data_IF_677851454774
#
_entry.id   IF_677851454774
#
_cell.length_a   1.000
_cell.length_b   1.000
_cell.length_c   1.000
_cell.angle_alpha   90.00
_cell.angle_beta   90.00
_cell.angle_gamma   90.00
#
_symmetry.space_group_name_H-M   'P 1'
#
loop_
_entity.id
_entity.type
_entity.pdbx_description
1 polymer ?
#
# COMPACT_ATOMS: atom_id res chain seq x y z
N UNK A 1 32.43 -21.09 3.36
CA UNK A 1 30.86 -21.37 4.16
C UNK A 1 30.01 -20.16 3.61
N UNK A 2 29.33 -20.99 2.41
CA UNK A 2 28.58 -19.99 1.88
C UNK A 2 27.23 -19.47 2.72
N UNK A 3 26.86 -18.35 2.86
CA UNK A 3 25.18 -17.95 3.56
C UNK A 3 24.12 -17.76 2.61
N UNK A 4 23.98 -18.67 1.75
CA UNK A 4 22.95 -18.60 0.57
C UNK A 4 22.31 -19.99 0.75
N UNK A 5 21.76 -20.69 1.37
CA UNK A 5 20.77 -21.88 1.51
C UNK A 5 19.85 -21.24 2.95
N UNK A 6 18.56 -19.71 1.90
CA UNK A 6 17.56 -20.09 2.14
C UNK A 6 16.92 -21.33 2.17
N UNK A 7 16.53 -22.02 3.58
CA UNK A 7 15.87 -23.43 3.32
C UNK A 7 14.22 -23.25 2.28
N UNK A 8 14.76 -23.66 0.72
CA UNK A 8 13.35 -23.77 0.06
C UNK A 8 12.48 -24.74 1.02
N UNK A 9 10.89 -23.68 0.54
CA UNK A 9 9.78 -24.36 1.07
C UNK A 9 9.83 -26.19 2.57
N UNK A 10 9.38 -25.24 3.35
CA UNK A 10 8.81 -26.24 4.70
C UNK A 10 7.72 -26.55 3.83
N UNK A 11 7.45 -27.87 3.44
CA UNK A 11 5.83 -28.33 3.15
C UNK A 11 4.98 -28.47 3.64
N UNK A 12 4.92 -27.92 4.53
CA UNK A 12 3.97 -27.66 6.24
C UNK A 12 3.89 -26.31 6.33
N UNK A 13 2.71 -25.69 6.22
CA UNK A 13 2.28 -24.24 6.19
C UNK A 13 2.67 -23.79 8.16
N UNK A 14 3.11 -22.87 8.09
CA UNK A 14 3.78 -22.22 9.48
C UNK A 14 2.05 -21.87 10.24
N UNK A 15 2.33 -22.61 11.83
CA UNK A 15 1.02 -22.27 11.96
C UNK A 15 0.92 -21.24 13.25
N UNK A 16 0.14 -20.05 12.48
CA UNK A 16 -0.42 -19.01 13.19
C UNK A 16 -0.96 -18.52 14.07
N UNK A 17 -0.72 -17.79 14.96
CA UNK A 17 -1.73 -17.32 15.86
C UNK A 17 -2.24 -15.58 15.45
N UNK A 18 -3.13 -15.00 14.98
CA UNK A 18 -3.86 -14.28 14.32
C UNK A 18 -4.45 -13.00 16.17
N UNK A 19 -3.50 -11.88 16.33
CA UNK A 19 -3.86 -10.97 17.04
C UNK A 19 -4.03 -9.67 16.32
N UNK A 20 -5.18 -9.20 16.89
CA UNK A 20 -5.95 -8.35 16.86
C UNK A 20 -5.90 -7.41 18.06
N UNK A 21 -5.68 -5.65 18.24
CA UNK A 21 -5.78 -4.76 19.43
C UNK A 21 -6.62 -3.67 18.84
N UNK A 22 -7.82 -3.88 19.01
CA UNK A 22 -8.97 -2.71 19.32
C UNK A 22 -8.64 -1.54 20.15
N UNK A 23 -7.64 -0.55 19.81
CA UNK A 23 -7.33 0.57 20.48
C UNK A 23 -8.78 1.68 20.70
N UNK A 24 -9.72 1.77 20.95
CA UNK A 24 -10.61 2.81 21.50
C UNK A 24 -12.49 1.84 21.01
N UNK A 25 -12.84 2.66 20.71
CA UNK A 25 -14.13 2.11 19.47
C UNK A 25 -13.86 1.74 18.63
N UNK A 26 -14.00 0.46 18.45
CA UNK A 26 -12.97 0.26 17.13
C UNK A 26 -14.88 -0.77 16.23
N UNK A 27 -15.97 -0.15 15.79
CA UNK A 27 -16.97 -1.16 15.34
C UNK A 27 -17.14 -2.13 14.50
N UNK A 28 -15.63 -2.21 13.35
CA UNK A 28 -15.34 -3.33 12.52
C UNK A 28 -14.27 -4.34 13.01
N UNK A 29 -14.07 -4.44 14.14
CA UNK A 29 -12.64 -4.64 14.76
C UNK A 29 -12.44 -6.77 14.04
N UNK A 30 -13.79 -7.30 13.87
CA UNK A 30 -13.93 -8.56 13.15
C UNK A 30 -13.40 -8.89 11.81
N UNK A 31 -13.51 -7.85 11.26
CA UNK A 31 -13.54 -7.80 9.35
C UNK A 31 -11.98 -7.64 9.24
N UNK A 32 -10.95 -6.72 10.20
CA UNK A 32 -9.74 -6.34 10.13
C UNK A 32 -8.77 -8.16 10.62
N UNK A 33 -9.51 -8.92 11.39
CA UNK A 33 -8.88 -10.26 11.62
C UNK A 33 -9.29 -11.09 10.47
N UNK A 34 -10.30 -11.01 9.48
CA UNK A 34 -10.48 -11.60 8.40
C UNK A 34 -9.67 -11.18 7.69
N UNK A 35 -9.27 -10.22 7.73
CA UNK A 35 -7.95 -9.66 6.10
C UNK A 35 -6.92 -10.00 6.77
N UNK A 36 -6.34 -9.90 7.89
CA UNK A 36 -5.30 -10.48 8.19
C UNK A 36 -5.24 -11.91 8.55
N UNK A 37 -6.51 -12.78 8.23
CA UNK A 37 -6.37 -14.25 8.35
C UNK A 37 -6.35 -14.28 6.54
N UNK A 38 -6.87 -13.88 5.89
CA UNK A 38 -6.07 -13.93 4.22
C UNK A 38 -4.87 -13.63 3.71
N UNK A 39 -4.43 -12.09 4.21
CA UNK A 39 -3.06 -12.24 4.46
C UNK A 39 -1.81 -13.58 4.74
N UNK A 40 -2.33 -14.06 5.72
CA UNK A 40 -1.36 -14.92 6.64
C UNK A 40 -1.49 -16.28 5.46
N UNK A 41 -2.91 -16.83 4.71
CA UNK A 41 -2.93 -17.64 4.08
C UNK A 41 -2.33 -17.40 2.69
N UNK A 42 -1.65 -16.21 2.84
CA UNK A 42 -1.95 -16.03 1.00
C UNK A 42 0.47 -15.48 1.21
N UNK A 43 0.63 -15.66 2.45
CA UNK A 43 1.81 -15.81 3.06
C UNK A 43 2.05 -17.40 3.23
N UNK A 44 1.14 -18.63 2.97
CA UNK A 44 1.75 -19.52 3.32
C UNK A 44 1.27 -20.29 4.53
N UNK A 45 1.00 -19.52 5.24
CA UNK A 45 0.64 -19.54 7.10
C UNK A 45 -0.47 -20.22 7.55
N UNK A 46 -1.13 -21.13 8.23
CA UNK A 46 -1.82 -21.63 8.58
C UNK A 46 -2.70 -21.05 9.57
N UNK A 47 -3.12 -20.19 10.12
CA UNK A 47 -4.36 -19.41 10.80
C UNK A 47 -5.09 -20.64 11.38
N UNK A 48 -4.48 -20.69 13.14
CA UNK A 48 -4.60 -21.72 14.06
C UNK A 48 -5.74 -21.23 15.01
N UNK A 49 -5.41 -19.94 15.73
CA UNK A 49 -6.60 -19.08 16.54
C UNK A 49 -6.19 -17.74 16.28
N UNK A 50 -7.28 -17.38 16.78
CA UNK A 50 -7.82 -15.29 17.00
C UNK A 50 -7.88 -15.08 18.22
N UNK A 51 -7.17 -13.96 18.39
CA UNK A 51 -7.23 -13.30 20.16
C UNK A 51 -7.44 -12.02 19.64
N UNK A 52 -8.46 -11.27 20.60
CA UNK A 52 -8.62 -10.10 20.31
C UNK A 52 -8.24 -9.27 21.80
N UNK A 53 -7.34 -8.15 21.75
CA UNK A 53 -7.19 -7.49 22.83
C UNK A 53 -7.76 -5.78 22.65
N UNK A 54 -8.80 -5.83 23.88
CA UNK A 54 -9.06 -4.08 23.76
C UNK A 54 -7.84 -3.64 24.87
N UNK A 55 -7.66 -2.41 24.41
CA UNK A 55 -6.94 -1.24 24.93
C UNK A 55 -7.53 0.03 24.89
N UNK A 56 -7.22 1.26 25.82
CA UNK A 56 -7.88 2.17 25.60
C UNK A 56 -6.65 2.95 25.00
N UNK A 57 -4.74 2.23 25.20
CA UNK A 57 -3.74 3.03 24.45
C UNK A 57 -2.87 1.65 24.85
N UNK A 58 -2.09 1.36 23.33
CA UNK A 58 -1.06 0.43 23.18
C UNK A 58 -0.26 0.38 24.76
N UNK A 59 0.44 -0.52 25.24
CA UNK A 59 1.43 -0.24 25.94
C UNK A 59 2.77 -0.37 25.48
N UNK A 60 3.32 0.31 26.29
CA UNK A 60 5.26 0.63 25.96
C UNK A 60 5.89 -0.71 25.62
N UNK A 61 5.54 -1.44 26.62
CA UNK A 61 7.11 -2.67 26.28
C UNK A 61 6.16 -3.81 25.62
N UNK A 62 4.77 -4.37 25.51
CA UNK A 62 4.58 -5.59 24.92
C UNK A 62 3.06 -4.94 24.15
N UNK A 63 2.90 -3.89 23.50
CA UNK A 63 1.30 -3.31 22.61
C UNK A 63 0.37 -4.34 23.54
N UNK A 64 0.06 -4.64 23.86
CA UNK A 64 -1.31 -6.03 24.20
C UNK A 64 -0.82 -6.03 26.37
N UNK A 65 -0.38 -5.68 26.57
CA UNK A 65 -0.24 -5.65 28.23
C UNK A 65 0.14 -7.35 28.33
N UNK A 66 0.72 -7.84 29.49
CA UNK A 66 1.32 -8.92 30.15
C UNK A 66 0.41 -9.95 30.71
N UNK A 67 -1.32 -10.16 31.10
CA UNK A 67 -2.31 -10.59 30.97
C UNK A 67 -2.63 -11.17 29.56
N UNK A 68 -2.53 -10.50 28.37
CA UNK A 68 -2.96 -11.06 27.58
C UNK A 68 -1.67 -11.57 26.46
N UNK A 69 -0.42 -11.11 26.67
CA UNK A 69 0.34 -11.99 26.24
C UNK A 69 1.06 -13.47 26.56
N UNK A 70 0.09 -13.39 28.38
CA UNK A 70 0.10 -14.87 28.49
C UNK A 70 -0.59 -15.88 28.01
N UNK A 71 -1.76 -14.92 27.85
CA UNK A 71 -2.74 -15.74 27.35
C UNK A 71 -2.45 -16.68 25.73
N UNK A 72 -1.78 -15.70 25.46
CA UNK A 72 -1.35 -15.90 23.49
C UNK A 72 -0.20 -17.04 23.47
N UNK A 73 0.77 -16.74 24.92
CA UNK A 73 1.97 -18.15 24.81
C UNK A 73 1.28 -19.28 25.36
N UNK A 74 -0.04 -19.45 26.41
CA UNK A 74 -0.54 -20.54 26.29
C UNK A 74 -1.22 -21.26 25.08
N UNK A 75 -1.42 -20.29 24.42
CA UNK A 75 -2.21 -20.52 22.98
C UNK A 75 -0.93 -20.90 22.30
N UNK A 76 0.22 -20.32 21.79
CA UNK A 76 1.23 -20.82 21.64
C UNK A 76 1.30 -22.60 21.76
N UNK A 77 1.86 -22.26 22.53
CA UNK A 77 2.04 -24.15 23.20
C UNK A 77 0.76 -25.28 22.93
N UNK A 78 -0.15 -24.34 23.20
CA UNK A 78 -1.60 -25.46 22.98
C UNK A 78 -1.66 -25.94 21.19
N UNK A 79 -1.39 -24.60 20.21
CA UNK A 79 -1.66 -25.26 18.82
C UNK A 79 -0.47 -25.31 18.41
N UNK A 80 0.77 -25.42 19.01
CA UNK A 80 2.09 -25.43 18.47
C UNK A 80 2.30 -24.12 17.42
N UNK A 81 2.12 -22.86 17.51
CA UNK A 81 2.35 -22.30 16.78
C UNK A 81 3.82 -21.67 16.52
N UNK A 82 4.10 -21.31 15.26
CA UNK A 82 5.24 -21.12 14.82
C UNK A 82 5.36 -19.86 14.52
N UNK A 83 4.26 -19.08 14.49
CA UNK A 83 4.37 -17.34 14.66
C UNK A 83 3.30 -16.68 14.94
N UNK A 84 3.60 -15.44 15.34
CA UNK A 84 2.25 -14.54 15.92
C UNK A 84 1.96 -13.64 15.41
N UNK A 85 0.92 -13.45 14.99
CA UNK A 85 0.98 -12.59 13.91
C UNK A 85 0.15 -11.27 14.27
N UNK A 86 0.74 -9.82 14.01
CA UNK A 86 -0.14 -9.07 14.45
C UNK A 86 -1.03 -7.74 13.59
N UNK A 87 -1.96 -7.61 14.13
CA UNK A 87 -2.82 -6.62 12.49
C UNK A 87 -2.00 -5.46 12.80
N UNK A 88 -1.71 -4.92 14.09
CA UNK A 88 -1.29 -3.24 14.32
C UNK A 88 0.47 -3.78 13.86
N UNK A 89 0.82 -2.56 13.30
CA UNK A 89 2.39 -2.23 13.49
C UNK A 89 2.41 -1.83 14.89
N UNK A 90 4.24 -3.09 15.09
CA UNK A 90 4.76 -3.35 16.40
C UNK A 90 6.08 -2.21 16.58
N UNK A 91 6.43 -1.52 17.56
CA UNK A 91 7.24 -1.09 17.53
C UNK A 91 8.53 -2.41 17.38
N UNK A 92 10.16 -1.72 17.31
CA UNK A 92 10.97 -2.96 17.64
C UNK A 92 10.96 -3.21 19.08
N UNK A 93 11.11 -2.18 19.92
CA UNK A 93 11.29 -2.61 21.17
C UNK A 93 10.09 -3.73 21.72
N UNK A 94 9.09 -3.53 21.17
CA UNK A 94 7.81 -4.34 21.47
C UNK A 94 7.76 -5.76 20.86
N UNK A 95 7.97 -5.62 19.67
CA UNK A 95 8.11 -6.87 18.79
C UNK A 95 9.11 -7.87 19.44
N UNK A 96 10.01 -7.65 19.76
CA UNK A 96 11.73 -8.15 20.89
C UNK A 96 10.85 -8.67 22.04
N UNK A 97 10.07 -8.00 22.60
CA UNK A 97 9.78 -8.61 24.10
C UNK A 97 8.54 -9.16 24.10
N UNK A 98 7.66 -9.06 23.05
CA UNK A 98 6.76 -10.05 22.64
C UNK A 98 7.49 -11.72 22.15
N UNK A 99 8.66 -11.44 20.90
CA UNK A 99 9.03 -12.58 20.54
C UNK A 99 9.74 -13.42 21.99
N UNK A 100 10.63 -12.34 23.03
CA UNK A 100 11.38 -13.39 24.22
C UNK A 100 10.45 -13.53 24.81
N UNK A 101 8.93 -12.83 25.33
CA UNK A 101 7.95 -13.54 26.16
C UNK A 101 7.00 -14.91 25.80
N UNK A 102 7.03 -15.02 24.66
CA UNK A 102 5.91 -15.94 23.56
C UNK A 102 7.10 -16.90 23.19
N UNK A 103 8.38 -16.81 23.40
CA UNK A 103 9.32 -17.84 22.29
C UNK A 103 9.03 -18.49 21.30
N UNK A 104 8.59 -17.50 20.48
CA UNK A 104 8.06 -17.84 18.98
C UNK A 104 8.03 -16.58 17.81
N UNK A 105 8.45 -17.00 16.89
CA UNK A 105 8.29 -15.52 16.16
C UNK A 105 7.43 -14.51 15.65
N UNK A 106 7.30 -13.17 16.20
CA UNK A 106 6.07 -11.91 16.22
C UNK A 106 6.51 -11.83 15.17
N UNK A 107 5.39 -10.81 14.11
CA UNK A 107 5.19 -10.70 13.22
C UNK A 107 3.92 -9.47 12.81
N UNK A 108 4.23 -8.58 12.16
CA UNK A 108 3.40 -7.47 12.16
C UNK A 108 2.76 -7.32 10.71
N UNK A 109 1.76 -6.71 10.71
CA UNK A 109 1.08 -6.79 9.35
C UNK A 109 1.83 -6.36 7.95
N UNK A 110 2.59 -5.12 8.55
CA UNK A 110 3.76 -4.82 7.17
C UNK A 110 4.68 -5.82 6.81
N UNK A 111 5.30 -6.70 7.57
CA UNK A 111 6.07 -7.46 8.07
C UNK A 111 5.32 -8.81 7.11
N UNK A 112 4.47 -8.95 7.02
CA UNK A 112 3.56 -10.08 6.18
C UNK A 112 3.50 -9.45 4.87
N UNK A 113 2.56 -8.30 4.31
CA UNK A 113 2.95 -7.54 3.38
C UNK A 113 3.87 -7.92 3.10
N UNK A 114 5.18 -7.60 3.52
CA UNK A 114 6.27 -7.81 2.90
C UNK A 114 7.11 -9.05 2.36
N UNK A 115 6.49 -10.03 3.10
CA UNK A 115 6.97 -11.50 2.69
C UNK A 115 5.90 -12.24 1.33
N UNK A 116 4.64 -11.54 1.31
CA UNK A 116 3.80 -12.06 -0.01
C UNK A 116 4.19 -10.95 -1.07
N UNK A 117 5.12 -9.77 -1.00
CA UNK A 117 5.63 -9.01 -2.05
C UNK A 117 6.72 -9.70 -2.25
N UNK A 118 7.35 -10.47 -1.19
CA UNK A 118 9.20 -10.92 -1.94
C UNK A 118 8.69 -11.82 -2.64
N UNK A 119 8.10 -13.06 -2.39
CA UNK A 119 7.56 -14.16 -3.15
C UNK A 119 6.88 -13.97 -4.35
N UNK A 120 6.10 -12.87 -4.40
CA UNK A 120 5.45 -12.44 -5.59
C UNK A 120 5.40 -11.88 -6.53
N UNK A 121 7.08 -11.15 -6.03
CA UNK A 121 7.54 -10.36 -7.16
C UNK A 121 8.49 -11.23 -8.58
N UNK A 122 8.49 -11.07 -9.48
CA UNK A 122 8.68 -12.07 -10.49
C UNK A 122 9.67 -11.03 -11.44
N UNK A 123 9.32 -9.59 -11.35
CA UNK A 123 10.07 -8.53 -12.39
C UNK A 123 11.81 -8.71 -11.48
N UNK A 124 12.34 -8.13 -12.37
CA UNK A 124 14.00 -7.55 -11.85
C UNK A 124 13.23 -6.10 -11.17
N UNK A 125 12.59 -5.44 -11.56
CA UNK A 125 12.47 -3.83 -10.85
C UNK A 125 11.19 -4.48 -9.45
N UNK A 126 10.41 -5.20 -9.59
CA UNK A 126 9.58 -5.48 -8.43
C UNK A 126 10.40 -6.60 -7.37
N UNK A 127 11.50 -6.84 -7.73
CA UNK A 127 12.78 -7.32 -6.77
C UNK A 127 12.94 -6.68 -5.94
N UNK A 128 13.66 -6.04 -6.92
CA UNK A 128 14.52 -4.28 -6.06
C UNK A 128 13.78 -3.64 -5.46
N UNK A 129 12.28 -3.28 -5.77
CA UNK A 129 11.27 -2.74 -4.93
C UNK A 129 11.15 -3.42 -3.61
N UNK A 130 10.84 -4.35 -3.69
CA UNK A 130 10.81 -5.31 -2.39
C UNK A 130 12.08 -4.92 -1.51
N UNK A 131 12.99 -5.63 -1.83
CA UNK A 131 14.55 -5.61 -1.35
C UNK A 131 14.04 -3.86 -0.76
N UNK A 132 14.37 -3.36 -1.57
CA UNK A 132 14.28 -1.85 -0.53
C UNK A 132 13.26 -1.30 0.41
N UNK A 133 12.35 -2.08 0.19
CA UNK A 133 11.15 -1.62 1.04
C UNK A 133 11.26 -2.84 2.38
N UNK A 134 11.88 -3.73 2.13
CA UNK A 134 12.65 -4.55 3.28
C UNK A 134 13.66 -4.35 4.26
N UNK A 135 14.66 -3.80 3.61
CA UNK A 135 15.76 -3.41 3.76
C UNK A 135 15.73 -1.80 5.20
N UNK A 136 14.60 -1.20 4.40
CA UNK A 136 14.17 0.18 5.14
C UNK A 136 13.00 -0.13 5.93
N UNK A 137 12.09 -1.06 6.41
CA UNK A 137 11.69 -1.77 7.30
C UNK A 137 12.43 -2.05 8.51
N UNK A 138 14.09 -3.32 7.71
CA UNK A 138 14.46 -3.66 8.67
C UNK A 138 15.58 -2.60 9.54
N UNK A 139 15.95 -1.36 8.48
CA UNK A 139 16.96 -0.72 9.30
C UNK A 139 15.96 0.05 10.22
N UNK A 140 14.70 -0.06 10.65
CA UNK A 140 14.10 0.90 11.80
C UNK A 140 13.95 -0.07 12.74
N UNK A 141 14.45 -1.73 13.11
CA UNK A 141 14.57 -2.40 14.09
C UNK A 141 15.38 -2.84 14.40
N UNK A 142 16.48 -2.36 13.70
CA UNK A 142 18.32 -2.60 14.53
C UNK A 142 18.38 -1.50 15.30
N UNK A 143 17.75 -0.53 15.79
CA UNK A 143 18.08 0.24 16.60
C UNK A 143 17.89 0.00 18.60
N UNK A 144 17.64 -1.14 18.31
CA UNK A 144 17.95 -1.81 19.91
C UNK A 144 18.52 -3.23 20.18
N UNK A 145 19.01 -4.35 19.18
CA UNK A 145 18.53 -5.65 19.35
C UNK A 145 19.47 -5.76 20.27
N UNK A 146 20.36 -5.04 20.51
CA UNK A 146 21.69 -5.56 21.35
C UNK A 146 21.98 -5.05 23.01
N UNK A 147 21.05 -4.08 23.72
CA UNK A 147 21.37 -3.86 24.83
C UNK A 147 21.17 -4.76 25.95
N UNK A 148 21.80 -5.75 25.51
CA UNK A 148 21.69 -7.19 26.63
C UNK A 148 23.65 -7.53 27.03
N UNK A 149 24.06 -6.80 26.15
CA UNK A 149 25.79 -7.08 26.17
C UNK A 149 25.93 -6.12 26.71
N UNK A 150 26.02 -5.10 27.34
CA UNK A 150 26.34 -3.59 28.05
C UNK A 150 26.21 -4.42 29.40
N UNK A 151 25.19 -4.93 29.89
CA UNK A 151 25.02 -5.37 31.29
C UNK A 151 26.64 -5.96 32.10
N UNK A 152 26.67 -6.60 31.00
CA UNK A 152 27.53 -8.08 31.43
C UNK A 152 29.17 -8.13 31.63
N UNK A 153 29.72 -6.46 31.13
CA UNK A 153 31.17 -5.92 31.16
C UNK A 153 31.09 -4.44 32.17
N UNK A 154 31.38 -4.56 33.53
CA UNK A 154 31.67 -3.70 34.25
C UNK A 154 32.79 -3.64 34.41
N UNK A 155 33.33 -2.75 33.42
CA UNK A 155 35.27 -2.67 32.55
C UNK A 155 35.22 -0.99 32.86
N UNK A 156 35.92 -0.33 33.40
CA UNK A 156 36.24 1.38 33.39
C UNK A 156 36.64 1.45 31.89
N UNK A 157 36.25 2.65 31.28
CA UNK A 157 37.02 3.21 30.04
C UNK A 157 37.32 2.81 29.06
N UNK A 158 35.84 2.78 28.55
CA UNK A 158 35.77 2.94 26.93
C UNK A 158 34.22 3.38 26.43
N UNK A 159 33.84 4.35 25.65
CA UNK A 159 32.81 4.84 25.26
C UNK A 159 32.51 4.11 23.89
N UNK A 160 32.00 3.00 24.28
CA UNK A 160 31.06 1.86 22.73
C UNK A 160 31.42 0.45 23.32
N UNK A 161 30.57 -0.22 24.07
CA UNK A 161 31.14 -1.67 24.18
C UNK A 161 31.09 -2.23 22.37
N UNK A 162 31.37 -3.97 22.39
CA UNK A 162 31.63 -4.49 21.31
C UNK A 162 29.66 -4.40 20.35
N UNK A 163 29.16 -4.57 20.82
CA UNK A 163 27.76 -4.68 20.98
C UNK A 163 27.36 -3.56 20.30
N UNK A 164 27.83 -2.15 20.55
CA UNK A 164 27.55 -0.85 20.02
C UNK A 164 28.51 -0.65 18.62
N UNK A 165 29.79 -1.75 18.30
CA UNK A 165 30.18 -1.07 17.24
C UNK A 165 29.84 -2.39 16.16
N UNK A 166 29.02 -3.26 16.87
CA UNK A 166 28.63 -4.34 15.75
C UNK A 166 26.76 -3.82 15.46
N UNK A 167 26.43 -2.89 16.03
CA UNK A 167 25.36 -2.22 15.69
C UNK A 167 25.53 -1.44 14.47
N UNK A 168 26.25 -0.87 15.16
CA UNK A 168 27.17 0.38 13.95
C UNK A 168 27.11 -0.30 12.74
N UNK A 169 27.65 -1.26 12.85
CA UNK A 169 28.66 -1.99 11.67
C UNK A 169 27.29 -2.49 10.48
N UNK A 170 26.34 -3.18 11.35
CA UNK A 170 24.87 -3.63 10.54
C UNK A 170 24.23 -2.58 10.18
N UNK A 171 23.87 -0.96 10.93
CA UNK A 171 23.58 -0.60 10.27
C UNK A 171 24.04 0.27 9.11
N UNK A 172 25.19 0.43 9.30
CA UNK A 172 26.03 0.81 7.94
C UNK A 172 25.97 0.13 6.73
N UNK A 173 26.06 -1.53 6.68
CA UNK A 173 26.05 -2.20 5.86
C UNK A 173 24.78 -2.04 5.08
N UNK A 174 23.37 -2.00 5.95
CA UNK A 174 22.04 -1.81 5.41
C UNK A 174 21.76 -0.54 4.74
N UNK A 175 22.69 0.61 5.72
CA UNK A 175 22.71 1.85 4.50
C UNK A 175 23.07 1.97 3.43
N UNK A 176 24.10 1.18 3.57
CA UNK A 176 25.06 0.95 2.15
C UNK A 176 24.28 0.04 0.79
N UNK A 177 23.48 -1.13 0.96
CA UNK A 177 23.05 -1.74 0.36
C UNK A 177 21.65 -1.01 0.26
N UNK A 178 20.59 0.10 0.63
CA UNK A 178 19.25 0.34 0.31
C UNK A 178 20.21 1.68 -0.93
N UNK A 179 20.96 2.19 -0.49
CA UNK A 179 21.48 2.79 -1.35
C UNK A 179 22.27 2.39 -3.00
N UNK A 180 23.00 1.08 -2.54
CA UNK A 180 23.06 0.71 -3.91
C UNK A 180 22.06 -0.27 -4.53
N UNK A 181 20.69 -0.31 -4.39
CA UNK A 181 19.01 -1.07 -4.82
C UNK A 181 18.41 0.38 -5.37
N UNK A 182 18.50 1.54 -4.52
CA UNK A 182 18.41 2.92 -4.93
C UNK A 182 18.67 3.43 -6.77
N UNK A 183 20.04 3.03 -6.72
CA UNK A 183 21.32 3.55 -7.58
C UNK A 183 20.61 2.45 -8.66
N UNK A 184 20.68 1.28 -8.69
CA UNK A 184 19.97 0.15 -9.64
C UNK A 184 18.58 0.30 -9.93
N UNK A 185 17.52 0.84 -8.73
CA UNK A 185 16.26 0.83 -9.20
C UNK A 185 16.03 2.39 -10.03
N UNK A 186 17.08 3.42 -10.35
CA UNK A 186 16.97 4.20 -10.89
C UNK A 186 17.25 4.28 -12.29
N UNK A 187 18.59 3.26 -12.26
CA UNK A 187 19.00 3.31 -13.81
C UNK A 187 17.83 2.19 -14.50
N UNK A 188 17.05 1.36 -13.89
CA UNK A 188 15.56 0.99 -14.29
C UNK A 188 14.38 1.80 -14.98
N UNK A 189 14.41 2.98 -13.91
CA UNK A 189 13.47 3.71 -14.08
C UNK A 189 14.22 4.70 -15.34
N UNK A 190 15.27 5.19 -15.44
CA UNK A 190 15.95 5.39 -16.49
C UNK A 190 15.28 4.78 -17.96
N UNK A 191 15.82 3.60 -17.63
CA UNK A 191 15.40 2.76 -19.24
C UNK A 191 14.00 2.53 -19.17
N UNK A 192 13.24 2.47 -18.80
CA UNK A 192 11.84 2.48 -18.55
C UNK A 192 10.85 3.64 -19.28
N UNK A 193 11.91 4.94 -18.74
CA UNK A 193 11.39 6.17 -19.23
C UNK A 193 11.79 6.74 -20.39
N UNK A 194 13.13 5.89 -21.00
CA UNK A 194 13.19 6.10 -22.45
C UNK A 194 12.50 5.27 -23.23
N UNK A 195 11.76 4.12 -22.85
CA UNK A 195 10.81 3.11 -23.80
C UNK A 195 9.47 3.78 -24.09
N UNK A 196 9.69 4.64 -22.86
CA UNK A 196 7.95 4.89 -22.46
C UNK A 196 8.12 6.06 -23.17
N UNK A 197 8.92 6.86 -23.71
CA UNK A 197 8.79 8.17 -24.62
C UNK A 197 8.20 7.69 -25.79
N UNK A 198 9.27 6.47 -26.37
CA UNK A 198 9.06 5.94 -27.96
C UNK A 198 6.91 5.42 -27.48
N UNK A 199 6.65 4.62 -26.67
CA UNK A 199 5.17 4.40 -26.82
C UNK A 199 4.20 5.62 -26.28
N UNK A 200 4.48 6.96 -26.15
CA UNK A 200 3.74 7.96 -26.22
C UNK A 200 3.75 8.45 -27.25
N UNK A 201 4.32 8.16 -28.39
CA UNK A 201 4.19 8.95 -29.52
C UNK A 201 3.33 7.95 -30.43
N UNK A 202 2.80 6.85 -29.76
CA UNK A 202 1.59 5.94 -30.54
C UNK A 202 0.28 6.02 -30.57
N UNK A 203 -0.02 7.23 -29.54
CA UNK A 203 -1.40 7.72 -29.18
C UNK A 203 -1.97 6.83 -28.58
N UNK A 204 -1.55 5.54 -27.97
CA UNK A 204 -2.50 4.54 -27.56
C UNK A 204 -2.86 4.73 -26.48
N UNK A 205 -4.27 4.91 -26.35
CA UNK A 205 -5.30 5.08 -25.12
C UNK A 205 -4.84 4.00 -23.94
N UNK A 206 -4.59 4.83 -22.81
CA UNK A 206 -3.89 3.50 -21.50
C UNK A 206 -5.42 3.48 -20.26
N UNK A 207 -5.63 2.32 -20.23
CA UNK A 207 -6.66 1.96 -19.51
C UNK A 207 -5.90 1.18 -18.36
N UNK A 208 -5.33 1.48 -17.09
CA UNK A 208 -5.35 1.09 -16.00
C UNK A 208 -6.48 0.44 -14.97
N UNK A 209 -6.62 -1.02 -14.17
CA UNK A 209 -6.85 -1.30 -13.43
C UNK A 209 -6.83 -1.19 -12.17
N UNK A 210 -7.44 -0.53 -11.29
CA UNK A 210 -6.89 0.08 -9.85
C UNK A 210 -8.22 -0.73 -9.07
N UNK A 211 -8.09 -0.79 -7.58
CA UNK A 211 -9.12 -1.72 -6.47
C UNK A 211 -8.43 -2.16 -5.47
N UNK A 212 -9.56 -2.37 -4.77
CA UNK A 212 -8.88 -3.57 -3.59
C UNK A 212 -8.29 -4.70 -3.81
N UNK A 213 -7.50 -5.72 -2.69
CA UNK A 213 -7.45 -6.79 -3.01
C UNK A 213 -8.43 -7.69 -2.90
N UNK A 214 -7.77 -8.67 -4.15
CA UNK A 214 -9.27 -9.57 -3.91
C UNK A 214 -10.34 -8.77 -4.61
N UNK A 215 -10.38 -8.03 -5.44
CA UNK A 215 -11.69 -7.16 -5.74
C UNK A 215 -11.86 -8.09 -7.14
N UNK A 216 -11.02 -9.08 -7.75
CA UNK A 216 -11.09 -9.50 -9.19
C UNK A 216 -10.61 -8.52 -10.47
N UNK A 217 -9.62 -7.86 -10.34
CA UNK A 217 -8.95 -7.20 -11.11
C UNK A 217 -8.82 -8.20 -12.48
N UNK A 218 -7.50 -9.05 -11.48
CA UNK A 218 -6.48 -9.76 -12.45
C UNK A 218 -7.92 -10.72 -13.42
N UNK A 219 -8.96 -11.14 -12.49
CA UNK A 219 -10.06 -11.79 -13.64
C UNK A 219 -10.16 -11.03 -14.38
N UNK A 220 -10.92 -9.96 -14.31
CA UNK A 220 -11.83 -8.53 -14.99
C UNK A 220 -10.47 -8.51 -16.28
N UNK A 221 -8.96 -8.38 -15.87
CA UNK A 221 -7.70 -8.38 -17.08
C UNK A 221 -8.10 -9.79 -17.81
N UNK A 222 -8.35 -10.80 -17.40
CA UNK A 222 -7.42 -11.87 -18.40
C UNK A 222 -9.90 -11.85 -18.69
N UNK A 223 -10.24 -12.08 -18.55
CA UNK A 223 -12.05 -11.70 -18.97
C UNK A 223 -11.95 -10.54 -20.06
N UNK A 224 -11.33 -9.23 -19.91
CA UNK A 224 -11.44 -8.33 -21.03
C UNK A 224 -10.80 -8.78 -22.41
N UNK A 225 -9.28 -9.25 -21.90
CA UNK A 225 -8.46 -9.66 -22.85
C UNK A 225 -8.92 -11.34 -23.63
N UNK A 226 -9.42 -11.95 -23.01
CA UNK A 226 -9.64 -13.02 -23.52
C UNK A 226 -8.90 -14.03 -23.42
N UNK A 227 -8.06 -13.87 -22.22
CA UNK A 227 -6.54 -14.48 -21.91
C UNK A 227 -7.00 -15.63 -21.22
N UNK A 228 -6.51 -16.93 -21.16
CA UNK A 228 -6.50 -17.86 -20.29
C UNK A 228 -5.53 -17.76 -19.23
N UNK A 229 -5.31 -16.86 -18.21
CA UNK A 229 -3.99 -16.85 -17.31
C UNK A 229 -4.56 -17.05 -16.25
N UNK A 230 -3.94 -18.02 -14.90
CA UNK A 230 -4.21 -18.03 -13.76
C UNK A 230 -4.49 -17.15 -13.33
N UNK A 231 -5.56 -16.50 -12.80
CA UNK A 231 -6.04 -15.79 -11.73
C UNK A 231 -6.37 -16.53 -10.00
N UNK A 232 -5.37 -16.32 -9.44
CA UNK A 232 -5.61 -17.15 -7.94
C UNK A 232 -6.62 -16.16 -7.21
N UNK A 233 -7.09 -16.53 -6.21
CA UNK A 233 -8.05 -16.04 -5.37
C UNK A 233 -7.52 -16.12 -3.29
N UNK A 234 -5.99 -14.74 -4.34
CA UNK A 234 -5.43 -14.80 -2.94
C UNK A 234 -5.06 -13.48 -3.03
N UNK A 235 -4.92 -12.74 -2.29
CA UNK A 235 -4.38 -11.16 -1.56
C UNK A 235 -2.91 -10.79 -2.59
N UNK A 236 -2.97 -10.03 -3.31
CA UNK A 236 -1.79 -9.29 -4.32
C UNK A 236 -1.74 -10.67 -5.06
N UNK A 237 -1.99 -11.39 -5.43
CA UNK A 237 -2.21 -12.40 -6.48
C UNK A 237 -1.57 -11.63 -8.26
N UNK A 238 -1.39 -10.21 -7.94
CA UNK A 238 -0.38 -8.96 -9.23
C UNK A 238 -0.35 -8.40 -8.70
N UNK A 239 1.44 -8.65 -8.30
CA UNK A 239 2.55 -7.55 -8.12
C UNK A 239 3.08 -6.47 -8.83
N UNK A 240 3.82 -7.24 -10.24
CA UNK A 240 4.65 -6.44 -11.18
C UNK A 240 3.07 -5.89 -12.33
N UNK A 241 2.93 -5.12 -12.61
CA UNK A 241 2.09 -4.97 -13.68
C UNK A 241 2.17 -6.01 -15.25
N UNK A 242 1.04 -5.98 -15.21
CA UNK A 242 0.70 -6.71 -16.61
C UNK A 242 0.58 -5.92 -17.65
N UNK A 243 0.87 -5.63 -18.61
CA UNK A 243 0.07 -4.78 -19.57
C UNK A 243 -0.30 -5.33 -21.00
N UNK A 244 -1.10 -5.64 -21.19
CA UNK A 244 -1.85 -5.92 -22.99
C UNK A 244 -2.61 -5.25 -23.78
N UNK A 245 -2.44 -5.44 -24.86
CA UNK A 245 -3.33 -4.57 -26.15
C UNK A 245 -4.65 -5.14 -26.08
N UNK A 246 -5.67 -4.56 -25.96
CA UNK A 246 -7.17 -4.63 -26.13
C UNK A 246 -7.75 -4.07 -27.19
N UNK A 247 -8.19 -5.02 -28.13
CA UNK A 247 -8.89 -4.55 -29.72
C UNK A 247 -10.23 -4.36 -28.83
N UNK A 248 -10.85 -2.90 -29.51
CA UNK A 248 -12.27 -2.79 -28.86
C UNK A 248 -13.05 -2.35 -30.15
N UNK A 249 -13.76 -3.45 -30.67
CA UNK A 249 -14.16 -3.37 -32.32
C UNK A 249 -15.12 -1.75 -32.10
N UNK A 250 -16.11 -1.34 -31.30
CA UNK A 250 -16.52 -0.55 -31.24
C UNK A 250 -16.00 1.03 -31.30
N UNK A 251 -14.58 0.72 -31.14
CA UNK A 251 -13.93 2.03 -31.42
C UNK A 251 -12.68 2.11 -32.50
N UNK A 252 -12.59 0.81 -33.19
CA UNK A 252 -12.32 0.53 -34.46
C UNK A 252 -10.29 0.77 -33.86
N UNK A 253 -9.89 0.52 -32.37
CA UNK A 253 -8.93 0.58 -32.03
C UNK A 253 -8.47 -0.09 -31.15
N UNK A 254 -6.68 -0.38 -31.00
CA UNK A 254 -6.69 -1.03 -30.07
C UNK A 254 -6.15 -0.12 -28.53
N UNK A 255 -6.01 -0.52 -27.58
CA UNK A 255 -5.84 0.16 -26.29
C UNK A 255 -5.35 -0.52 -25.66
N UNK A 256 -4.14 0.00 -25.02
CA UNK A 256 -2.78 -1.09 -23.83
C UNK A 256 -4.08 -0.82 -22.80
N UNK A 257 -4.66 -1.86 -21.84
CA UNK A 257 -4.73 -2.65 -20.83
C UNK A 257 -3.57 -2.92 -19.93
N UNK A 258 -3.69 -2.55 -18.72
CA UNK A 258 -2.66 -2.82 -17.66
C UNK A 258 -3.46 -3.39 -16.14
N UNK A 259 -2.79 -4.22 -15.74
CA UNK A 259 -3.28 -4.80 -14.13
C UNK A 259 -2.00 -4.36 -13.16
N UNK A 260 -2.63 -4.13 -12.24
CA UNK A 260 -1.47 -3.47 -10.99
C UNK A 260 -1.86 -3.70 -9.97
N UNK A 261 -1.16 -4.10 -9.01
CA UNK A 261 -1.49 -4.37 -7.21
C UNK A 261 -2.30 -3.64 -6.93
N UNK A 262 -2.89 -4.64 -6.11
CA UNK A 262 -4.07 -4.46 -5.36
C UNK A 262 -4.03 -3.64 -3.91
N UNK A 263 -4.78 -2.68 -3.80
CA UNK A 263 -4.77 -1.65 -2.62
C UNK A 263 -5.07 -2.72 -1.51
N UNK A 264 -4.31 -2.38 -0.21
CA UNK A 264 -4.83 -2.30 0.68
C UNK A 264 -4.97 -1.81 2.08
N UNK A 265 -6.01 -1.80 3.25
CA UNK A 265 -5.87 -1.13 4.25
C UNK A 265 -4.44 -1.13 5.05
N UNK A 266 -4.20 0.29 5.00
CA UNK A 266 -2.92 0.68 6.31
C UNK A 266 -1.30 0.11 5.08
N UNK A 267 -1.48 0.43 4.13
CA UNK A 267 -0.51 0.17 2.81
C UNK A 267 0.63 1.15 3.42
N UNK A 268 1.63 0.58 4.55
CA UNK A 268 2.81 1.68 4.57
C UNK A 268 3.18 2.42 3.80
N UNK A 269 3.25 3.72 3.65
CA UNK A 269 4.14 4.69 3.07
C UNK A 269 5.12 4.55 2.80
N UNK A 270 6.22 3.45 3.06
CA UNK A 270 7.09 3.58 2.76
C UNK A 270 7.08 2.73 1.18
N UNK A 271 6.37 1.25 1.42
CA UNK A 271 5.49 0.71 0.48
C UNK A 271 5.24 1.08 -1.03
N UNK A 272 4.29 2.32 -0.40
CA UNK A 272 3.74 3.24 -1.72
C UNK A 272 5.08 4.00 -2.14
N UNK A 273 6.25 4.47 -1.78
CA UNK A 273 6.96 4.60 -2.22
C UNK A 273 7.99 3.81 -3.44
N UNK A 274 8.31 2.16 -2.35
CA UNK A 274 8.85 1.60 -3.32
C UNK A 274 8.41 1.09 -4.53
N UNK A 275 6.90 1.34 -4.11
CA UNK A 275 5.94 1.08 -5.29
C UNK A 275 5.65 1.69 -6.67
N UNK A 276 6.19 3.49 -6.17
CA UNK A 276 5.88 4.09 -7.03
C UNK A 276 5.66 4.44 -8.83
N UNK A 277 6.68 2.97 -9.02
CA UNK A 277 7.24 3.27 -10.71
C UNK A 277 5.23 2.51 -11.03
N UNK A 278 5.64 1.61 -10.17
CA UNK A 278 3.84 0.51 -10.47
C UNK A 278 2.20 1.34 -10.48
N UNK A 279 2.54 2.30 -9.23
CA UNK A 279 1.55 3.14 -9.11
C UNK A 279 1.60 4.09 -10.29
N UNK A 280 2.67 4.56 -10.92
CA UNK A 280 2.97 5.63 -11.80
C UNK A 280 1.99 5.07 -13.03
N UNK A 281 2.09 4.12 -13.17
CA UNK A 281 1.15 3.57 -14.52
C UNK A 281 -0.20 3.88 -14.20
N UNK A 282 -1.01 3.96 -13.18
CA UNK A 282 -2.23 4.36 -12.95
C UNK A 282 -2.39 5.73 -12.84
N UNK A 283 -0.95 6.29 -12.81
CA UNK A 283 -1.45 7.86 -12.94
C UNK A 283 -1.01 8.87 -14.22
N UNK A 284 -0.91 7.89 -14.94
CA UNK A 284 -0.37 7.89 -16.00
C UNK A 284 -1.61 7.47 -17.18
N UNK A 285 -2.12 6.54 -16.72
CA UNK A 285 -3.59 6.06 -17.21
C UNK A 285 -4.50 7.53 -17.93
N UNK A 286 -4.93 6.98 -19.24
CA UNK A 286 -5.89 8.21 -19.72
C UNK A 286 -7.55 7.58 -19.21
N UNK A 287 -7.71 6.38 -18.16
CA UNK A 287 -8.77 5.72 -17.82
C UNK A 287 -8.72 5.07 -16.45
N UNK A 288 -9.44 5.07 -16.06
CA UNK A 288 -8.89 4.20 -14.37
C UNK A 288 -10.24 3.08 -14.63
N UNK A 289 -10.07 2.28 -14.92
CA UNK A 289 -11.34 0.98 -14.22
C UNK A 289 -10.79 0.68 -12.76
N UNK A 290 -12.15 1.36 -11.72
CA UNK A 290 -11.94 1.52 -10.30
C UNK A 290 -12.94 -0.10 -10.26
N UNK A 291 -12.22 -0.72 -10.14
CA UNK A 291 -12.77 -2.92 -9.60
C UNK A 291 -13.13 -2.40 -8.02
N UNK A 292 -14.46 -2.79 -7.94
CA UNK A 292 -14.93 -3.13 -6.37
C UNK A 292 -15.72 -4.29 -6.09
N UNK A 293 -15.69 -5.01 -5.17
CA UNK A 293 -16.06 -6.19 -4.84
C UNK A 293 -17.85 -6.00 -4.44
N UNK A 294 -18.35 -6.46 -4.93
CA UNK A 294 -19.85 -5.60 -4.80
C UNK A 294 -20.29 -6.57 -4.09
N UNK A 295 -19.73 -7.36 -3.75
CA UNK A 295 -20.51 -8.58 -2.27
C UNK A 295 -19.52 -8.21 -0.70
N UNK A 296 -18.70 -7.38 -1.04
CA UNK A 296 -17.96 -6.78 0.30
C UNK A 296 -18.66 -6.34 1.34
N UNK A 297 -19.33 -6.66 2.35
CA UNK A 297 -19.78 -5.60 3.24
C UNK A 297 -18.78 -4.66 3.46
N UNK A 298 -17.48 -4.18 3.18
CA UNK A 298 -16.92 -2.98 3.92
C UNK A 298 -16.29 -2.49 2.18
N UNK A 299 -17.01 -3.03 1.44
CA UNK A 299 -16.79 -1.55 0.48
C UNK A 299 -16.57 -0.49 -0.44
N UNK A 300 -17.30 -0.05 0.57
CA UNK A 300 -17.54 1.63 0.80
C UNK A 300 -16.05 2.14 1.29
N UNK A 301 -15.72 1.53 2.72
CA UNK A 301 -14.44 1.73 3.16
C UNK A 301 -13.18 1.57 2.48
N UNK A 302 -13.56 0.52 1.20
CA UNK A 302 -12.32 -0.03 0.69
C UNK A 302 -12.30 0.75 -0.57
N UNK A 303 -13.50 1.12 -1.22
CA UNK A 303 -13.58 2.25 -1.85
C UNK A 303 -12.91 3.79 -1.94
N UNK A 304 -12.80 4.48 -0.55
CA UNK A 304 -13.08 4.96 -0.20
C UNK A 304 -10.85 5.10 0.45
N UNK A 305 -10.36 3.87 0.66
CA UNK A 305 -9.02 3.51 1.22
C UNK A 305 -8.13 3.69 -0.55
N UNK A 306 -8.89 3.10 -1.65
CA UNK A 306 -8.10 3.57 -2.85
C UNK A 306 -8.16 4.62 -3.44
N UNK A 307 -9.42 5.42 -3.07
CA UNK A 307 -9.06 6.76 -3.56
C UNK A 307 -8.34 7.44 -2.58
N UNK A 308 -7.78 7.27 -1.65
CA UNK A 308 -6.58 8.29 -0.82
C UNK A 308 -4.85 8.08 -1.61
N UNK A 309 -5.34 6.39 -1.80
CA UNK A 309 -4.00 6.12 -2.46
C UNK A 309 -3.65 6.62 -4.00
N UNK A 310 -5.14 6.62 -4.53
CA UNK A 310 -5.48 7.58 -6.25
C UNK A 310 -4.59 8.73 -5.57
N UNK A 311 -5.31 9.58 -4.61
CA UNK A 311 -4.75 11.11 -4.22
C UNK A 311 -3.16 11.48 -4.35
N UNK A 312 -2.83 10.06 -3.24
CA UNK A 312 -1.39 10.03 -3.04
C UNK A 312 -0.66 10.26 -3.95
N UNK A 313 -0.97 9.50 -4.89
CA UNK A 313 -0.02 9.51 -6.58
C UNK A 313 -0.61 10.36 -7.48
N UNK A 314 -0.97 11.44 -7.37
CA UNK A 314 -1.86 12.46 -8.18
C UNK A 314 -2.59 11.68 -9.46
N UNK A 315 -3.21 10.26 -8.85
CA UNK A 315 -4.40 10.18 -9.76
C UNK A 315 -5.45 10.80 -9.39
N UNK A 316 -5.72 11.65 -9.08
CA UNK A 316 -7.66 11.97 -8.51
C UNK A 316 -7.88 12.71 -9.32
N UNK A 317 -7.71 13.16 -10.50
CA UNK A 317 -8.53 13.97 -11.92
C UNK A 317 -8.22 13.18 -12.85
N UNK A 318 -7.95 11.71 -13.12
CA UNK A 318 -7.72 10.94 -14.29
C UNK A 318 -9.29 10.46 -14.34
N UNK A 319 -9.98 9.92 -15.72
CA UNK A 319 -11.27 9.82 -15.44
C UNK A 319 -11.57 8.30 -14.99
N UNK A 320 -12.27 8.25 -14.38
CA UNK A 320 -12.74 6.68 -13.79
C UNK A 320 -14.13 6.06 -14.49
N UNK A 321 -14.35 5.09 -14.46
CA UNK A 321 -15.12 3.52 -14.47
C UNK A 321 -15.38 2.87 -13.01
N UNK A 322 -16.19 3.17 -12.29
CA UNK A 322 -16.43 2.11 -11.47
C UNK A 322 -17.19 0.76 -11.67
N UNK A 323 -16.43 -0.28 -12.22
CA UNK A 323 -16.58 -1.84 -12.26
C UNK A 323 -16.86 -2.08 -10.79
N UNK A 324 -18.21 -2.79 -10.02
CA UNK A 324 -18.64 -3.36 -9.07
C UNK A 324 -18.74 -5.13 -9.60
N UNK A 325 -17.61 -5.68 -9.13
CA UNK A 325 -17.66 -6.98 -9.99
C UNK A 325 -17.92 -8.10 -8.77
N UNK A 326 -17.94 -9.39 -9.30
CA UNK A 326 -18.63 -10.38 -8.53
C UNK A 326 -20.26 -9.89 -8.08
N UNK A 327 -20.92 -9.76 -8.98
CA UNK A 327 -22.02 -10.10 -8.84
C UNK A 327 -23.19 -10.99 -8.59
N UNK A 328 -22.32 -11.88 -8.95
CA UNK A 328 -22.97 -13.30 -8.88
C UNK A 328 -23.17 -13.82 -7.62
N UNK A 329 -22.05 -13.27 -6.66
CA UNK A 329 -22.61 -13.93 -5.12
C UNK A 329 -23.36 -12.56 -4.34
N UNK A 330 -23.93 -11.83 -4.93
CA UNK A 330 -24.91 -10.86 -4.29
C UNK A 330 -26.34 -11.73 -4.19
N UNK A 331 -26.56 -11.62 -3.20
CA UNK A 331 -28.87 -12.53 -2.88
C UNK A 331 -29.58 -11.50 -4.27
N UNK A 332 -30.91 -12.43 -4.19
CA UNK A 332 -31.71 -11.60 -5.55
C UNK A 332 -31.74 -10.21 -5.04
N UNK A 333 -32.18 -9.87 -4.03
CA UNK A 333 -33.05 -8.68 -4.12
C UNK A 333 -31.71 -7.31 -4.17
N UNK A 334 -30.42 -8.02 -4.11
CA UNK A 334 -29.57 -6.96 -4.20
C UNK A 334 -28.83 -6.59 -5.71
N UNK A 335 -29.56 -7.45 -6.35
CA UNK A 335 -28.77 -8.17 -8.06
C UNK A 335 -29.33 -6.58 -8.55
N UNK A 336 -28.20 -5.85 -9.08
CA UNK A 336 -28.63 -4.44 -10.08
C UNK A 336 -29.65 -4.42 -10.78
N UNK A 337 -31.02 -3.99 -11.17
CA UNK A 337 -31.81 -3.67 -12.88
C UNK A 337 -31.08 -3.40 -13.72
N UNK A 338 -30.29 -2.27 -13.75
CA UNK A 338 -29.44 -1.84 -14.87
C UNK A 338 -28.08 -2.80 -15.10
N UNK A 339 -27.65 -3.03 -15.67
CA UNK A 339 -26.04 -3.54 -16.27
C UNK A 339 -25.32 -2.21 -16.54
N UNK A 340 -25.61 -1.01 -16.09
CA UNK A 340 -24.90 0.28 -15.98
C UNK A 340 -25.93 1.41 -15.93
N UNK A 341 -25.04 1.70 -14.81
CA UNK A 341 -25.44 3.77 -14.42
C UNK A 341 -24.50 4.50 -14.06
N UNK A 342 -25.45 6.04 -13.75
CA UNK A 342 -24.06 6.49 -13.03
C UNK A 342 -24.51 7.07 -11.52
N UNK A 343 -23.32 6.97 -10.85
CA UNK A 343 -23.25 7.55 -9.30
C UNK A 343 -22.74 8.78 -9.24
N UNK A 344 -23.21 9.71 -8.49
CA UNK A 344 -22.97 10.66 -8.11
C UNK A 344 -21.53 10.32 -7.25
N UNK A 345 -20.45 10.76 -7.26
CA UNK A 345 -19.45 10.83 -6.12
C UNK A 345 -19.34 12.13 -5.18
N UNK A 346 -18.40 12.15 -3.97
CA UNK A 346 -18.57 12.98 -3.00
C UNK A 346 -18.02 14.20 -3.33
N UNK A 347 -17.20 14.20 -4.13
CA UNK A 347 -16.93 15.34 -5.04
C UNK A 347 -17.48 16.00 -5.89
N UNK A 348 -18.79 15.75 -6.29
CA UNK A 348 -19.81 16.16 -6.92
C UNK A 348 -19.60 15.57 -8.35
N UNK A 349 -18.57 14.60 -8.79
CA UNK A 349 -18.46 14.12 -10.01
C UNK A 349 -19.19 12.79 -10.69
N UNK A 350 -20.13 12.96 -11.74
CA UNK A 350 -21.05 11.57 -11.92
C UNK A 350 -19.92 10.72 -12.85
N UNK A 351 -20.07 9.66 -12.21
CA UNK A 351 -18.92 8.77 -13.05
C UNK A 351 -20.00 7.47 -13.59
N UNK A 352 -19.42 6.72 -14.69
CA UNK A 352 -20.33 5.83 -14.98
C UNK A 352 -19.81 4.23 -14.25
N UNK A 353 -21.11 3.65 -14.03
CA UNK A 353 -20.85 2.50 -13.03
C UNK A 353 -21.54 1.25 -13.60
N UNK A 354 -20.52 -0.08 -13.55
CA UNK A 354 -20.88 -1.03 -14.43
C UNK A 354 -20.70 -2.19 -13.45
N UNK A 355 -22.12 -3.08 -13.05
CA UNK A 355 -22.33 -4.36 -12.75
C UNK A 355 -21.89 -5.29 -13.80
N UNK A 356 -21.05 -6.08 -12.92
CA UNK A 356 -19.71 -7.37 -13.81
C UNK A 356 -19.86 -8.43 -12.86
N UNK A 357 -19.69 -9.69 -13.57
CA UNK A 357 -19.30 -11.04 -13.01
C UNK A 357 -17.99 -11.52 -13.80
N UNK A 358 -16.73 -11.28 -13.52
CA UNK A 358 -15.73 -11.98 -14.51
C UNK A 358 -15.39 -13.19 -14.21
N UNK A 359 -15.57 -13.40 -13.79
CA UNK A 359 -15.99 -15.15 -13.48
C UNK A 359 -16.73 -15.51 -14.63
N UNK A 360 -17.87 -15.51 -14.35
CA UNK A 360 -18.90 -16.02 -15.82
C UNK A 360 -19.07 -15.04 -16.82
N UNK A 361 -18.27 -14.11 -17.08
CA UNK A 361 -18.61 -13.50 -18.08
C UNK A 361 -19.20 -12.19 -18.15
N UNK A 362 -20.31 -11.79 -17.41
CA UNK A 362 -21.25 -11.00 -17.28
C UNK A 362 -21.10 -9.90 -17.19
N UNK A 363 -21.90 -8.77 -17.79
CA UNK A 363 -21.45 -7.29 -17.76
C UNK A 363 -20.27 -7.25 -18.51
N UNK A 364 -19.42 -7.57 -19.31
CA UNK A 364 -18.02 -7.40 -19.94
C UNK A 364 -17.93 -6.66 -20.99
N UNK A 365 -18.89 -7.13 -21.97
CA UNK A 365 -19.38 -6.35 -23.04
C UNK A 365 -20.12 -5.16 -22.83
N UNK A 366 -21.10 -4.65 -22.13
CA UNK A 366 -20.81 -3.51 -21.57
C UNK A 366 -19.44 -2.53 -21.03
N UNK A 367 -18.96 -3.19 -20.43
CA UNK A 367 -17.31 -2.39 -19.63
C UNK A 367 -16.83 -2.07 -20.99
N UNK A 368 -16.81 -3.04 -21.96
CA UNK A 368 -15.73 -2.94 -23.48
C UNK A 368 -16.63 -1.63 -24.10
N UNK A 369 -17.84 -1.59 -24.31
CA UNK A 369 -18.36 -0.31 -24.98
C UNK A 369 -18.15 0.73 -23.98
N UNK A 370 -18.26 0.69 -22.69
CA UNK A 370 -17.73 2.37 -21.95
C UNK A 370 -16.56 2.69 -22.27
N UNK A 371 -15.48 1.90 -21.98
CA UNK A 371 -14.13 1.90 -22.09
C UNK A 371 -13.97 2.19 -23.92
N UNK A 372 -15.12 1.91 -25.02
CA UNK A 372 -14.52 2.46 -26.31
C UNK A 372 -15.41 3.49 -26.12
N UNK A 373 -16.04 3.78 -25.31
CA UNK A 373 -16.65 5.23 -25.71
C UNK A 373 -16.02 6.45 -25.12
N UNK A 374 -15.04 6.23 -23.75
CA UNK A 374 -14.28 6.68 -22.96
C UNK A 374 -12.83 7.01 -23.91
N UNK A 375 -12.60 5.71 -25.12
CA UNK A 375 -11.13 5.90 -25.99
C UNK A 375 -11.85 6.62 -26.66
N UNK A 376 -12.84 7.12 -27.66
CA UNK A 376 -13.37 7.80 -28.51
C UNK A 376 -13.67 9.28 -27.97
N UNK A 377 -13.75 9.80 -26.84
CA UNK A 377 -13.64 11.31 -26.84
C UNK A 377 -12.31 11.86 -27.08
N UNK A 378 -12.29 12.76 -27.27
CA UNK A 378 -11.48 13.85 -27.30
C UNK A 378 -10.58 13.78 -26.03
N UNK A 379 -9.09 13.89 -25.85
CA UNK A 379 -8.17 13.95 -24.46
C UNK A 379 -8.92 15.33 -24.30
N UNK A 380 -9.33 15.55 -22.93
CA UNK A 380 -10.41 16.66 -22.43
C UNK A 380 -8.67 18.06 -22.54
N UNK A 381 -8.38 18.71 -23.36
CA UNK A 381 -7.36 19.97 -23.07
C UNK A 381 -7.70 20.11 -21.64
N UNK A 382 -6.17 19.54 -21.17
CA UNK A 382 -5.91 20.17 -20.27
C UNK A 382 -6.01 21.47 -20.42
N UNK A 383 -6.87 22.33 -19.43
CA UNK A 383 -6.63 23.58 -19.79
C UNK A 383 -4.97 24.00 -19.23
N UNK A 384 -4.58 24.44 -19.78
CA UNK A 384 -3.25 24.97 -19.55
C UNK A 384 -3.27 25.57 -18.46
N UNK A 385 -2.60 25.04 -17.04
CA UNK A 385 -2.60 26.05 -15.63
C UNK A 385 -1.81 27.33 -15.87
N UNK A 386 -2.42 28.31 -15.52
CA UNK A 386 -2.25 29.68 -16.15
C UNK A 386 -0.56 29.41 -15.40
N UNK A 387 0.08 30.13 -16.91
CA UNK A 387 1.62 30.08 -16.51
C UNK A 387 2.08 31.06 -15.19
N UNK A 388 2.22 30.98 -14.15
CA UNK A 388 2.37 31.74 -13.13
C UNK A 388 4.05 32.56 -13.86
N UNK A 389 3.31 33.96 -14.12
CA UNK A 389 4.64 34.57 -14.91
C UNK A 389 5.98 34.29 -13.56
N UNK A 390 6.98 34.87 -14.12
CA UNK A 390 7.76 35.29 -13.07
C UNK A 390 7.03 36.13 -11.79
N UNK A 391 7.10 35.75 -10.61
CA UNK A 391 6.78 36.77 -9.38
C UNK A 391 8.17 37.43 -9.60
N UNK A 392 7.63 38.94 -10.17
CA UNK A 392 8.96 40.31 -9.73
C UNK A 392 8.60 40.41 -8.21
N UNK A 393 9.97 39.91 -7.68
CA UNK A 393 10.40 40.36 -6.18
C UNK A 393 10.02 42.08 -6.20
N UNK A 394 9.33 42.26 -4.53
CA UNK A 394 9.17 43.82 -4.56
C UNK A 394 10.91 44.12 -4.12
N UNK A 395 10.99 45.28 -4.77
CA UNK A 395 12.31 46.41 -4.82
C UNK A 395 12.52 46.30 -2.77
N UNK A 396 13.38 45.74 -2.73
CA UNK A 396 14.26 46.20 -1.64
C UNK A 396 14.07 47.68 -1.02
N UNK A 397 13.34 47.82 -0.25
CA UNK A 397 13.80 49.19 0.67
C UNK A 397 15.01 49.10 1.71
N UNK A 398 15.62 50.22 1.09
CA UNK A 398 16.98 50.32 1.33
C UNK A 398 16.84 51.10 3.03
N UNK A 399 17.88 50.82 4.08
CA UNK A 399 17.70 51.53 4.84
C UNK A 399 17.73 52.84 5.32
N UNK A 400 16.89 53.49 5.83
CA UNK A 400 16.77 54.66 6.03
C UNK A 400 16.88 55.41 7.80
N UNK A 401 17.80 55.48 7.84
CA UNK A 401 18.40 56.08 9.22
C UNK A 401 17.49 56.98 10.15
N UNK A 402 17.04 56.07 10.99
CA UNK A 402 16.03 56.60 12.06
C UNK A 402 17.35 57.76 13.10
N UNK A 403 17.02 59.06 12.48
CA UNK A 403 17.36 59.89 13.35
C UNK A 403 16.55 60.27 14.60
N UNK A 404 16.62 60.52 15.53
CA UNK A 404 16.06 61.27 17.00
C UNK A 404 15.17 62.35 16.77
N UNK A 405 14.09 61.83 17.39
CA UNK A 405 12.72 63.15 17.71
C UNK A 405 12.72 63.08 19.27
N UNK A 406 12.36 64.51 19.72
CA UNK A 406 12.37 64.13 20.99
C UNK A 406 10.83 64.36 22.06
N UNK A 407 11.16 63.84 22.80
CA UNK A 407 9.49 63.97 23.83
C UNK A 407 9.55 64.91 23.98
N UNK A 408 7.47 65.04 23.82
CA UNK A 408 7.55 66.32 24.37
C UNK A 408 5.49 65.67 25.35
N UNK A 409 5.77 65.61 26.43
CA UNK A 409 4.77 65.65 27.65
C UNK A 409 3.90 66.54 27.29
N UNK A 410 2.33 65.69 27.23
CA UNK A 410 0.97 66.58 27.13
C UNK A 410 0.20 65.90 27.76
N UNK A 411 -0.55 65.95 28.86
CA UNK A 411 -1.61 66.07 29.89
C UNK A 411 -3.12 65.57 29.22
N UNK A 412 -3.88 64.72 29.75
CA UNK A 412 -5.35 64.54 29.69
C UNK A 412 -6.13 65.03 29.92
N UNK A 413 -7.50 65.61 28.87
CA UNK A 413 -8.22 65.07 30.22
C UNK A 413 -9.48 64.16 29.64
N UNK A 414 -10.26 63.23 30.45
CA UNK A 414 -11.44 63.11 30.49
C UNK A 414 -12.48 63.77 30.13
N UNK A 415 -13.47 63.76 29.48
CA UNK A 415 -14.70 63.90 29.55
C UNK A 415 -16.43 62.95 28.71
N UNK A 416 -16.96 62.40 29.22
CA UNK A 416 -18.43 62.22 28.81
C UNK A 416 -18.79 60.58 28.09
#
# INVERSE_FOLDING_TARGET
>A
MNPDSSPAGSLNPARAILVGVAIGRCPQFDDTLDELALLAESAGDLPVARVIARRKSPDPALFIGTGKADEIKALVALHQAEVVLFDQALGAAQQRNLERHMGVAVADRTMLILEIFADRAQSHEGKLQVELARLQYLSTRLVRRWSHLERQRGGIGNRGGPGEAQIELDRRMIGERIKSVKERLEKVKRQRNTQRRSRERSETFRVSLVGYTNAGKSTLFNALVKARAYAADQLFATLDTTTRQLYLEEAGRNVSLSDTVGFIRDLPHKLVEAFEATLQEAAQADLLLHVIDAASPNRDEQRAEVQRVLASIGASDVPQILVFNKVDLLEQHQTPLLPVDEILLDDGRQVPRVFTSAAHGLGIDALRRLIAAAALRPPAVAESKPEVGPQISPPECDDMDVRRLPESTGTLPLLA
#
